data_IF_473137590468
#
_entry.id   IF_473137590468
#
_cell.length_a   1.000
_cell.length_b   1.000
_cell.length_c   1.000
_cell.angle_alpha   90.00
_cell.angle_beta   90.00
_cell.angle_gamma   90.00
#
_symmetry.space_group_name_H-M   'P 1'
#
loop_
_entity.id
_entity.type
_entity.pdbx_description
1 polymer ?
#
# COMPACT_ATOMS: atom_id res chain seq x y z
N UNK A 1 -21.81 -5.38 9.07
CA UNK A 1 -20.11 -5.64 9.00
C UNK A 1 -19.10 -4.87 7.97
N UNK A 2 -18.15 -4.71 8.09
CA UNK A 2 -17.54 -3.48 7.60
C UNK A 2 -16.62 -4.07 6.42
N UNK A 3 -16.42 -3.24 5.74
CA UNK A 3 -15.91 -3.92 4.52
C UNK A 3 -14.19 -4.43 4.86
N UNK A 4 -13.99 -5.24 4.69
CA UNK A 4 -12.42 -5.52 5.14
C UNK A 4 -11.28 -4.43 4.26
N UNK A 5 -10.71 -4.40 4.83
CA UNK A 5 -9.48 -3.33 4.49
C UNK A 5 -7.83 -4.02 4.30
N UNK A 6 -7.27 -3.26 3.47
CA UNK A 6 -5.78 -3.69 3.75
C UNK A 6 -4.93 -2.22 3.14
N UNK A 7 -3.86 -1.65 4.10
CA UNK A 7 -3.11 -0.32 4.26
C UNK A 7 -2.14 -1.03 3.53
N UNK A 8 -1.79 -0.17 2.21
CA UNK A 8 -0.42 -0.53 1.96
C UNK A 8 0.45 0.47 2.25
N UNK A 9 1.61 0.62 2.88
CA UNK A 9 2.55 1.20 3.49
C UNK A 9 4.01 0.82 3.02
N UNK A 10 4.87 2.14 3.31
CA UNK A 10 6.16 1.26 3.37
C UNK A 10 7.19 1.87 4.32
N UNK A 11 8.32 2.11 4.68
CA UNK A 11 9.05 2.11 5.23
C UNK A 11 9.72 3.98 5.37
N UNK A 12 9.32 4.33 3.83
CA UNK A 12 9.69 5.57 3.66
C UNK A 12 9.20 6.16 2.25
N UNK A 13 9.43 7.40 2.12
CA UNK A 13 8.45 7.95 0.49
C UNK A 13 9.62 7.38 -0.27
N UNK A 14 9.09 7.55 -1.97
CA UNK A 14 9.93 6.61 -2.82
C UNK A 14 9.94 4.81 -3.08
N UNK A 15 9.47 4.45 -1.85
CA UNK A 15 9.68 3.18 -2.17
C UNK A 15 8.61 2.43 -2.92
N UNK A 16 8.01 2.61 -3.59
CA UNK A 16 7.22 2.35 -4.58
C UNK A 16 5.67 2.02 -4.58
N UNK A 17 4.89 2.85 -3.05
CA UNK A 17 4.02 2.37 -2.71
C UNK A 17 2.84 2.81 -3.99
N UNK A 18 2.66 3.85 -4.08
CA UNK A 18 1.85 4.13 -5.35
C UNK A 18 1.43 2.82 -7.04
N UNK A 19 2.63 2.59 -6.67
CA UNK A 19 3.18 1.91 -8.30
C UNK A 19 1.94 0.21 -7.67
N UNK A 20 2.21 0.31 -6.32
CA UNK A 20 2.08 -1.28 -5.86
C UNK A 20 0.51 -1.03 -5.28
N UNK A 21 0.02 0.02 -4.57
CA UNK A 21 -1.19 0.53 -4.41
C UNK A 21 -2.13 0.23 -5.42
N UNK A 22 -2.00 1.05 -6.32
CA UNK A 22 -2.61 1.38 -7.83
C UNK A 22 -2.55 -0.22 -8.64
N UNK A 23 -1.84 -0.77 -8.90
CA UNK A 23 -1.97 -2.21 -9.46
C UNK A 23 -2.42 -2.76 -8.52
N UNK A 24 -2.38 -3.12 -7.39
CA UNK A 24 -3.20 -4.52 -6.42
C UNK A 24 -4.61 -3.94 -6.70
N UNK A 25 -5.53 -2.51 -6.82
CA UNK A 25 -6.32 -2.12 -6.91
C UNK A 25 -6.60 -2.40 -8.36
N UNK A 26 -6.16 -2.12 -9.19
CA UNK A 26 -6.47 -3.07 -10.43
C UNK A 26 -6.31 -4.47 -10.60
N UNK A 27 -5.85 -5.11 -9.80
CA UNK A 27 -5.38 -6.90 -10.17
C UNK A 27 -6.57 -7.36 -9.04
N UNK A 28 -6.93 -7.20 -8.52
CA UNK A 28 -8.45 -7.20 -7.58
C UNK A 28 -9.19 -7.49 -8.55
N UNK A 29 -9.38 -6.12 -9.16
CA UNK A 29 -10.76 -5.81 -9.70
C UNK A 29 -10.75 -6.51 -11.14
N UNK A 30 -9.66 -6.60 -11.79
CA UNK A 30 -9.45 -8.00 -12.56
C UNK A 30 -9.50 -9.43 -12.33
N UNK A 31 -9.43 -9.29 -11.26
CA UNK A 31 -9.89 -11.05 -10.65
C UNK A 31 -11.36 -11.08 -10.25
N UNK A 32 -12.11 -9.74 -9.97
CA UNK A 32 -13.68 -9.78 -10.02
C UNK A 32 -14.04 -9.16 -9.02
N UNK A 33 -12.96 -8.17 -8.34
CA UNK A 33 -13.56 -8.15 -6.93
C UNK A 33 -14.21 -6.32 -7.32
N UNK A 34 -15.27 -5.96 -6.62
CA UNK A 34 -15.51 -4.35 -6.58
C UNK A 34 -14.32 -4.10 -5.08
N UNK A 35 -13.39 -3.16 -6.02
CA UNK A 35 -12.83 -2.56 -4.86
C UNK A 35 -12.92 -0.98 -4.43
N UNK A 36 -12.83 -0.70 -3.25
CA UNK A 36 -13.06 0.66 -2.60
C UNK A 36 -11.91 1.05 -2.56
N UNK A 37 -10.83 2.33 -3.23
CA UNK A 37 -9.53 2.99 -3.36
C UNK A 37 -9.85 4.54 -2.29
N UNK A 38 -8.63 3.90 -1.56
CA UNK A 38 -8.45 4.83 -0.38
C UNK A 38 -7.21 5.18 -0.12
N UNK A 39 -7.08 7.31 0.01
CA UNK A 39 -4.82 7.24 0.03
C UNK A 39 -5.75 8.06 1.47
N UNK A 40 -4.41 7.54 2.78
CA UNK A 40 -4.10 8.49 3.57
C UNK A 40 -3.72 10.38 3.35
N UNK A 41 -4.31 11.06 3.95
CA UNK A 41 -3.89 12.09 4.06
C UNK A 41 -4.68 13.31 2.68
N UNK A 42 -4.15 14.46 2.97
CA UNK A 42 -5.09 15.37 1.45
C UNK A 42 -4.50 15.33 0.42
N UNK A 43 -4.01 13.91 -0.22
CA UNK A 43 -3.71 13.66 -1.69
C UNK A 43 -4.71 14.19 -2.79
N UNK A 44 -4.20 14.76 -3.74
CA UNK A 44 -5.52 15.47 -4.66
C UNK A 44 -5.14 14.55 -6.47
N UNK A 45 -3.93 13.65 -6.18
CA UNK A 45 -3.44 13.06 -7.32
C UNK A 45 -3.56 11.91 -7.28
N UNK A 46 -2.99 10.60 -6.14
CA UNK A 46 -3.26 9.56 -6.22
C UNK A 46 -4.14 9.06 -6.58
N UNK A 47 -5.91 9.27 -6.06
CA UNK A 47 -6.85 9.26 -5.57
C UNK A 47 -7.27 8.99 -7.17
N UNK A 48 -6.99 10.22 -7.85
CA UNK A 48 -7.31 9.93 -9.47
C UNK A 48 -7.02 8.72 -10.23
N UNK A 49 -5.68 8.13 -9.54
CA UNK A 49 -5.25 7.09 -10.58
C UNK A 49 -5.61 5.60 -10.08
N UNK A 50 -6.32 5.72 -8.30
CA UNK A 50 -6.75 4.58 -7.88
C UNK A 50 -8.29 4.65 -8.16
N UNK A 51 -8.54 5.82 -8.97
CA UNK A 51 -9.94 5.75 -9.24
C UNK A 51 -10.25 5.39 -10.55
N UNK A 52 -9.53 5.51 -11.44
CA UNK A 52 -9.50 4.48 -12.79
C UNK A 52 -8.79 3.24 -12.62
N UNK A 53 -7.85 2.45 -11.97
CA UNK A 53 -7.72 1.36 -11.31
C UNK A 53 -9.08 0.73 -10.44
N UNK A 54 -9.55 1.22 -10.07
CA UNK A 54 -11.06 0.57 -9.19
C UNK A 54 -12.09 0.63 -10.11
N UNK A 55 -11.96 1.37 -11.00
CA UNK A 55 -13.96 2.06 -11.64
C UNK A 55 -14.62 2.62 -11.10
N UNK A 56 -14.09 3.60 -9.69
CA UNK A 56 -15.00 4.28 -9.01
C UNK A 56 -14.03 5.22 -8.47
N UNK A 57 -14.80 6.31 -7.49
CA UNK A 57 -14.04 7.47 -7.10
C UNK A 57 -12.94 7.01 -6.07
N UNK A 58 -11.67 7.36 -5.74
CA UNK A 58 -10.44 7.59 -5.01
C UNK A 58 -10.82 8.53 -3.64
N UNK A 59 -10.73 8.20 -2.53
CA UNK A 59 -10.93 9.13 -1.59
C UNK A 59 -10.21 9.16 -0.40
N UNK A 60 -10.01 10.44 -0.02
CA UNK A 60 -8.90 10.36 1.43
C UNK A 60 -9.67 10.40 2.46
N UNK A 61 -8.87 9.49 3.51
CA UNK A 61 -8.84 9.46 4.43
C UNK A 61 -8.04 10.07 5.79
N UNK A 62 -7.79 11.34 6.01
CA UNK A 62 -7.20 12.23 6.79
C UNK A 62 -7.95 12.66 8.20
N UNK A 63 -7.23 12.04 9.11
CA UNK A 63 -8.03 12.30 10.78
C UNK A 63 -7.35 13.71 11.00
N UNK A 64 -6.81 14.73 10.75
CA UNK A 64 -6.21 15.83 10.63
C UNK A 64 -6.59 16.95 10.18
N UNK A 65 -7.62 16.68 9.17
CA UNK A 65 -8.40 17.27 8.64
C UNK A 65 -9.89 17.32 8.61
N UNK A 66 -10.04 16.05 9.37
CA UNK A 66 -11.84 15.78 9.51
C UNK A 66 -12.01 15.26 11.20
N UNK A 67 -10.86 15.29 11.79
CA UNK A 67 -11.55 14.29 13.02
C UNK A 67 -11.18 13.24 12.94
N UNK A 68 -10.69 12.03 14.08
CA UNK A 68 -10.53 10.94 13.96
C UNK A 68 -12.16 10.09 13.92
N UNK A 69 -13.03 10.54 14.63
CA UNK A 69 -14.28 10.36 14.60
C UNK A 69 -15.22 10.23 13.47
N UNK A 70 -14.50 10.93 12.32
CA UNK A 70 -14.92 10.64 11.02
C UNK A 70 -14.38 9.86 10.22
N UNK A 71 -13.24 9.54 10.32
CA UNK A 71 -12.21 8.63 9.57
C UNK A 71 -13.17 6.77 9.51
N UNK A 72 -13.63 6.72 10.43
CA UNK A 72 -14.75 5.16 10.05
C UNK A 72 -15.66 5.40 9.36
N UNK A 73 -16.80 6.50 9.72
CA UNK A 73 -18.07 6.83 8.88
C UNK A 73 -17.33 7.18 7.32
N UNK A 74 -16.49 7.63 7.06
CA UNK A 74 -15.79 8.14 5.30
C UNK A 74 -15.50 6.88 5.00
N UNK A 75 -14.69 5.98 5.93
CA UNK A 75 -14.29 4.76 5.26
C UNK A 75 -15.13 3.99 4.70
N UNK A 76 -16.73 4.01 5.56
CA UNK A 76 -17.93 2.81 5.79
C UNK A 76 -18.69 3.28 4.74
N UNK A 77 -18.66 4.77 4.29
CA UNK A 77 -19.44 5.65 2.92
C UNK A 77 -18.40 5.13 1.75
N UNK A 78 -17.23 4.79 2.05
CA UNK A 78 -16.46 5.08 0.86
C UNK A 78 -16.58 3.40 0.80
N UNK A 79 -16.48 2.79 1.50
CA UNK A 79 -16.20 0.94 0.72
C UNK A 79 -17.76 0.50 0.60
N UNK A 80 -19.17 1.71 0.90
CA UNK A 80 -19.87 0.94 0.46
C UNK A 80 -20.37 -0.18 -0.79
N UNK A 81 -20.97 -1.50 -0.89
CA UNK A 81 -20.99 -2.46 -1.82
C UNK A 81 -19.47 -2.75 -2.53
N UNK A 82 -18.61 -2.83 -1.85
CA UNK A 82 -17.40 -3.03 -2.43
C UNK A 82 -16.60 -4.39 -1.71
N UNK A 83 -16.15 -5.37 -2.18
CA UNK A 83 -15.69 -6.87 -1.58
C UNK A 83 -14.59 -6.39 -0.60
N UNK A 84 -13.81 -5.70 -0.98
CA UNK A 84 -12.62 -5.30 -0.50
C UNK A 84 -12.33 -3.79 -0.43
N UNK A 85 -11.06 -3.29 0.43
CA UNK A 85 -11.03 -1.55 0.67
C UNK A 85 -9.80 -1.65 0.31
N UNK A 86 -8.59 -0.86 -0.72
CA UNK A 86 -7.45 -0.99 -0.92
C UNK A 86 -7.06 0.36 -0.33
N UNK A 87 -5.99 0.41 0.79
CA UNK A 87 -5.72 2.26 1.33
C UNK A 87 -4.52 2.19 1.25
N UNK A 88 -4.38 3.41 -0.02
CA UNK A 88 -2.46 3.48 0.14
C UNK A 88 -2.23 4.73 1.52
N UNK A 89 -1.07 4.34 2.00
CA UNK A 89 -0.08 5.12 2.88
C UNK A 89 0.26 6.55 2.60
N UNK A 90 0.95 7.55 3.45
CA UNK A 90 1.63 8.38 3.05
C UNK A 90 2.71 8.00 3.87
N UNK A 91 3.99 8.80 2.93
CA UNK A 91 5.42 9.16 3.66
C UNK A 91 5.64 7.48 3.87
N UNK A 92 6.35 7.43 5.41
CA UNK A 92 6.81 6.15 6.17
C UNK A 92 5.42 5.85 6.61
N UNK A 93 5.53 4.75 7.09
CA UNK A 93 4.03 4.30 7.65
C UNK A 93 4.00 4.73 9.02
N UNK A 94 5.00 5.30 9.95
CA UNK A 94 4.64 6.00 11.14
C UNK A 94 5.09 7.54 11.36
N UNK A 95 5.24 8.35 10.06
CA UNK A 95 5.49 8.97 9.95
C UNK A 95 3.88 9.92 9.41
N UNK A 96 4.22 11.29 10.06
CA UNK A 96 2.70 12.23 9.90
C UNK A 96 3.12 13.53 10.23
N UNK A 97 1.99 14.13 11.44
CA UNK A 97 2.15 15.14 12.18
C UNK A 97 3.53 15.02 12.82
N UNK A 98 4.24 16.59 12.35
CA UNK A 98 5.31 16.76 13.57
C UNK A 98 4.84 17.32 14.90
N UNK A 99 5.04 16.95 15.91
CA UNK A 99 4.43 17.47 17.27
C UNK A 99 5.59 17.24 18.25
N UNK A 100 5.62 18.29 19.17
CA UNK A 100 6.61 17.90 20.55
C UNK A 100 5.90 16.35 21.13
N UNK A 101 7.20 15.89 21.35
CA UNK A 101 7.18 14.64 22.61
C UNK A 101 6.16 13.42 22.30
N UNK A 102 5.21 13.28 21.40
CA UNK A 102 4.53 12.14 21.35
C UNK A 102 4.97 10.62 21.01
N UNK A 103 4.45 9.89 21.72
CA UNK A 103 5.18 8.23 21.59
C UNK A 103 4.43 7.98 21.07
N UNK A 104 4.94 7.21 19.75
CA UNK A 104 4.44 5.81 18.97
C UNK A 104 4.34 6.70 17.46
N UNK A 105 3.34 6.52 16.89
CA UNK A 105 2.92 6.56 15.30
C UNK A 105 2.28 8.14 15.66
N UNK A 106 3.03 8.65 14.63
CA UNK A 106 2.35 10.34 14.42
C UNK A 106 1.36 10.57 14.04
N UNK A 107 0.54 11.88 14.99
CA UNK A 107 -1.00 11.84 14.11
C UNK A 107 -0.41 12.14 12.78
N UNK A 108 -1.82 11.50 12.29
CA UNK A 108 -2.25 11.24 10.40
C UNK A 108 -1.40 10.41 9.86
N UNK A 109 -0.45 9.80 10.33
CA UNK A 109 0.66 8.76 10.25
C UNK A 109 -0.33 7.51 9.44
N UNK A 110 0.21 6.73 8.82
CA UNK A 110 -0.65 5.58 7.73
C UNK A 110 -0.76 4.56 9.27
N UNK A 111 0.19 4.24 9.77
CA UNK A 111 -0.30 3.83 11.49
C UNK A 111 -1.62 3.91 11.85
N UNK A 112 -1.14 5.33 12.46
CA UNK A 112 -2.74 6.20 12.87
C UNK A 112 -4.31 5.80 12.39
N UNK A 113 -4.06 5.79 11.13
CA UNK A 113 -5.43 5.30 10.42
C UNK A 113 -5.36 3.91 10.10
N UNK A 114 -4.46 3.18 10.35
CA UNK A 114 -4.49 1.44 9.96
C UNK A 114 -4.89 1.56 11.47
N UNK A 115 -4.72 2.03 12.29
CA UNK A 115 -5.52 1.57 13.76
C UNK A 115 -6.54 2.24 14.15
N UNK A 116 -7.04 3.01 13.56
CA UNK A 116 -8.45 3.43 13.66
C UNK A 116 -9.48 2.80 12.66
N UNK A 117 -8.55 1.97 11.63
CA UNK A 117 -9.72 1.13 11.13
C UNK A 117 -9.77 -0.25 11.60
N UNK A 118 -8.67 -0.61 12.23
CA UNK A 118 -8.53 -1.99 12.51
C UNK A 118 -7.72 -2.91 11.25
N UNK A 119 -7.62 -1.93 10.42
CA UNK A 119 -6.67 -2.77 9.22
C UNK A 119 -5.28 -3.17 9.12
N UNK A 120 -5.10 -4.49 8.57
CA UNK A 120 -4.00 -4.61 8.50
C UNK A 120 -3.19 -4.26 7.45
N UNK A 121 -1.45 -4.24 7.71
CA UNK A 121 -0.63 -3.15 6.80
C UNK A 121 -0.02 -4.39 5.91
N UNK A 122 0.09 -3.86 4.75
CA UNK A 122 1.54 -4.57 3.95
C UNK A 122 2.15 -3.47 3.42
N UNK A 123 3.67 -3.90 3.97
CA UNK A 123 4.63 -3.16 3.76
C UNK A 123 5.25 -3.28 2.69
N UNK A 124 5.21 -1.91 1.43
CA UNK A 124 6.26 -2.06 0.66
C UNK A 124 7.66 -1.92 0.68
N UNK A 125 8.81 -2.78 0.65
CA UNK A 125 10.04 -2.31 1.06
C UNK A 125 11.00 -2.26 -0.45
N UNK A 126 11.79 -1.10 -0.16
CA UNK A 126 12.46 -0.84 -1.34
C UNK A 126 13.98 -1.79 -1.05
N UNK A 127 13.84 -2.67 -2.33
CA UNK A 127 15.07 -3.93 -1.84
C UNK A 127 16.31 -3.59 -2.34
N UNK A 128 16.57 -2.33 -2.95
CA UNK A 128 18.07 -1.74 -3.17
C UNK A 128 18.70 -1.58 -2.50
N UNK A 129 20.24 -2.02 -2.40
CA UNK A 129 21.21 -1.73 -1.54
C UNK A 129 20.91 -2.71 -0.16
N UNK A 130 19.49 -3.40 0.23
CA UNK A 130 19.38 -4.78 1.27
C UNK A 130 19.89 -5.98 0.93
N UNK A 131 19.80 -6.63 1.84
CA UNK A 131 19.90 -8.12 1.98
C UNK A 131 19.72 -9.11 3.16
N UNK A 132 20.31 -9.55 4.22
CA UNK A 132 19.94 -9.92 5.24
C UNK A 132 19.47 -8.44 6.36
N UNK A 133 20.03 -7.36 6.25
CA UNK A 133 19.43 -6.01 6.90
C UNK A 133 18.23 -6.22 7.21
N UNK A 134 17.14 -6.30 5.89
CA UNK A 134 15.83 -6.21 5.70
C UNK A 134 15.12 -6.86 6.54
N UNK A 135 15.87 -7.95 7.61
CA UNK A 135 15.11 -8.56 8.74
C UNK A 135 15.30 -7.68 9.67
N UNK A 136 16.11 -7.02 10.15
CA UNK A 136 15.92 -6.05 10.84
C UNK A 136 15.45 -4.41 10.85
N UNK A 137 15.30 -4.35 9.90
CA UNK A 137 14.23 -2.98 9.35
C UNK A 137 12.79 -3.80 9.63
N UNK A 138 12.29 -5.03 8.92
CA UNK A 138 11.35 -5.23 9.15
C UNK A 138 10.66 -5.98 10.81
N UNK A 139 11.89 -5.94 11.45
CA UNK A 139 11.56 -6.50 12.95
C UNK A 139 11.23 -4.62 13.52
N UNK A 140 11.78 -3.79 13.46
CA UNK A 140 12.11 -2.59 14.29
C UNK A 140 10.59 -2.10 13.66
N UNK A 141 9.85 -2.49 12.73
CA UNK A 141 8.59 -1.92 12.12
C UNK A 141 7.93 -2.95 12.90
N UNK A 142 7.61 -4.10 13.00
CA UNK A 142 6.53 -4.91 13.59
C UNK A 142 6.62 -4.62 15.13
N UNK A 143 7.94 -4.18 15.83
CA UNK A 143 7.84 -4.31 16.73
C UNK A 143 7.73 -2.82 17.65
N UNK A 144 7.46 -1.47 16.56
CA UNK A 144 7.88 -0.27 16.68
C UNK A 144 6.65 -0.16 18.11
N UNK A 145 5.46 -0.19 17.17
CA UNK A 145 3.92 -0.12 17.63
C UNK A 145 3.09 -1.25 17.93
N UNK A 146 2.40 -2.07 18.81
CA UNK A 146 2.12 -2.95 19.09
C UNK A 146 0.56 -2.54 18.49
N UNK A 147 0.30 -1.63 18.09
CA UNK A 147 -1.59 -1.32 17.06
C UNK A 147 -1.45 -1.66 15.87
N UNK A 148 -0.12 -1.70 15.49
CA UNK A 148 0.11 -1.71 13.87
C UNK A 148 0.55 -3.26 13.82
N UNK A 149 -0.68 -4.10 12.53
CA UNK A 149 -0.13 -5.10 12.49
C UNK A 149 0.33 -5.13 11.11
N UNK A 150 1.68 -5.39 10.63
CA UNK A 150 2.21 -6.07 9.63
C UNK A 150 2.16 -7.21 9.44
N UNK A 151 1.19 -7.61 7.95
CA UNK A 151 0.82 -8.72 8.03
C UNK A 151 1.91 -9.43 6.95
N UNK A 152 2.70 -8.65 6.49
CA UNK A 152 4.01 -9.59 4.73
C UNK A 152 4.10 -8.10 4.53
N UNK A 153 5.28 -8.16 3.41
CA UNK A 153 6.01 -8.00 2.68
C UNK A 153 5.91 -7.88 1.43
N UNK A 154 5.56 -6.92 0.63
CA UNK A 154 6.20 -6.61 -0.88
C UNK A 154 7.22 -6.30 -0.82
N UNK A 155 8.55 -7.24 -1.46
CA UNK A 155 9.87 -6.50 -2.03
C UNK A 155 9.99 -5.98 -3.33
N UNK A 156 10.17 -4.51 -3.32
CA UNK A 156 9.87 -3.85 -4.13
C UNK A 156 11.60 -3.47 -5.34
N UNK A 157 11.80 -3.55 -6.45
CA UNK A 157 13.29 -3.15 -6.99
C UNK A 157 14.07 -4.10 -6.92
N UNK A 158 13.68 -5.51 -6.51
CA UNK A 158 14.97 -6.79 -6.49
C UNK A 158 15.84 -7.24 -7.71
N UNK A 159 17.17 -7.05 -7.50
CA UNK A 159 17.98 -6.99 -8.27
C UNK A 159 18.43 -8.21 -9.25
N UNK A 160 18.22 -9.60 -8.81
CA UNK A 160 18.16 -10.72 -9.53
C UNK A 160 17.54 -12.06 -8.21
N UNK A 161 17.14 -13.43 -9.27
CA UNK A 161 16.22 -14.23 -8.71
C UNK A 161 17.48 -14.55 -7.45
N UNK A 162 18.87 -14.39 -7.10
CA UNK A 162 19.58 -14.77 -5.86
C UNK A 162 19.79 -13.63 -4.87
N UNK A 163 19.20 -12.50 -5.04
CA UNK A 163 18.53 -11.63 -4.38
C UNK A 163 17.58 -11.76 -3.67
N UNK A 164 16.47 -11.94 -4.51
CA UNK A 164 15.70 -12.58 -4.18
C UNK A 164 15.09 -13.91 -3.15
N UNK A 165 16.09 -14.70 -3.58
CA UNK A 165 16.26 -15.82 -2.17
C UNK A 165 16.50 -15.48 -1.00
N UNK A 166 17.81 -14.54 -1.19
CA UNK A 166 18.43 -13.69 0.58
C UNK A 166 17.34 -13.67 1.27
N UNK A 167 16.81 -12.06 0.68
CA UNK A 167 15.69 -11.38 0.52
C UNK A 167 14.65 -12.53 1.54
N UNK A 168 13.78 -13.31 0.89
CA UNK A 168 13.31 -13.96 1.59
C UNK A 168 13.38 -14.73 2.43
N UNK A 169 14.95 -15.30 3.09
CA UNK A 169 15.35 -16.11 3.51
C UNK A 169 15.12 -15.09 5.33
N UNK A 170 16.13 -13.81 4.68
CA UNK A 170 15.45 -12.83 6.17
C UNK A 170 14.58 -12.64 6.09
N UNK A 171 13.32 -12.22 5.47
CA UNK A 171 11.76 -12.69 5.86
C UNK A 171 11.12 -12.89 6.65
N UNK A 172 11.60 -14.67 6.85
CA UNK A 172 11.48 -15.53 7.29
C UNK A 172 12.07 -15.85 8.27
N UNK A 173 13.22 -15.21 8.48
CA UNK A 173 14.11 -15.18 9.99
C UNK A 173 13.47 -13.53 10.83
N UNK A 174 13.07 -12.89 10.23
CA UNK A 174 11.99 -12.03 10.92
C UNK A 174 10.23 -12.26 11.30
N UNK A 175 10.22 -13.67 10.67
CA UNK A 175 8.63 -13.83 11.13
C UNK A 175 7.43 -12.67 10.17
N UNK A 176 7.98 -12.32 9.08
CA UNK A 176 7.23 -11.93 8.19
C UNK A 176 6.87 -12.23 6.68
N UNK A 177 5.48 -12.84 6.26
CA UNK A 177 5.46 -13.41 4.95
C UNK A 177 5.68 -12.29 3.94
N UNK A 178 6.61 -12.81 2.47
CA UNK A 178 6.60 -12.09 1.58
C UNK A 178 5.23 -12.52 0.42
N UNK A 179 4.81 -11.45 0.86
CA UNK A 179 3.52 -11.01 -0.55
C UNK A 179 3.65 -11.07 -1.91
N UNK A 180 5.03 -10.60 -2.33
CA UNK A 180 5.39 -10.76 -3.90
C UNK A 180 7.16 -10.28 -3.73
N UNK A 181 7.46 -10.28 -4.91
CA UNK A 181 9.14 -9.61 -5.37
C UNK A 181 8.62 -9.24 -6.49
N UNK A 182 8.69 -7.67 -6.57
CA UNK A 182 8.70 -6.91 -8.19
C UNK A 182 10.12 -6.68 -8.56
N UNK A 183 10.58 -7.63 -9.38
CA UNK A 183 12.15 -7.08 -10.17
C UNK A 183 12.33 -5.59 -10.69
N UNK A 184 13.45 -4.81 -10.24
CA UNK A 184 14.00 -3.43 -10.62
C UNK A 184 13.35 -3.36 -12.29
N UNK A 185 14.14 -4.69 -13.14
CA UNK A 185 13.97 -3.85 -14.41
C UNK A 185 12.59 -3.92 -14.58
N UNK A 186 11.41 -4.98 -14.70
CA UNK A 186 9.78 -4.75 -14.49
C UNK A 186 9.69 -3.08 -13.98
N UNK A 187 9.93 -2.73 -13.18
CA UNK A 187 9.91 -1.60 -12.52
C UNK A 187 10.17 -0.63 -13.45
N UNK A 188 11.22 -0.48 -13.86
CA UNK A 188 11.56 0.57 -14.66
C UNK A 188 10.83 0.78 -16.20
N UNK A 189 10.41 -0.05 -16.54
CA UNK A 189 9.27 -0.28 -17.60
C UNK A 189 8.26 0.58 -17.17
N UNK A 190 8.00 0.46 -16.52
CA UNK A 190 6.48 1.41 -16.67
C UNK A 190 6.70 2.83 -16.69
N UNK A 191 5.73 3.65 -17.83
CA UNK A 191 5.61 4.89 -18.15
C UNK A 191 4.74 5.47 -17.12
N UNK A 192 5.83 5.68 -15.81
CA UNK A 192 5.13 6.57 -14.33
C UNK A 192 6.04 7.35 -13.89
N UNK A 193 7.15 7.95 -15.00
CA UNK A 193 7.78 8.94 -14.56
C UNK A 193 6.99 10.10 -14.09
N UNK A 194 5.86 10.62 -14.58
CA UNK A 194 5.06 11.91 -13.80
C UNK A 194 4.10 11.41 -12.90
N UNK A 195 4.15 9.94 -12.25
CA UNK A 195 2.88 9.68 -11.34
C UNK A 195 3.27 10.30 -9.98
N UNK A 196 2.01 11.34 -9.67
CA UNK A 196 2.28 11.98 -8.27
C UNK A 196 2.29 13.37 -8.87
N UNK A 197 2.89 13.85 -9.79
CA UNK A 197 2.70 14.63 -10.15
C UNK A 197 1.96 15.59 -11.32
N UNK A 198 1.36 14.51 -12.59
CA UNK A 198 0.20 15.35 -12.96
C UNK A 198 -1.14 14.15 -12.79
N UNK A 199 -2.29 14.96 -12.22
CA UNK A 199 -3.03 14.11 -12.47
C UNK A 199 -3.70 13.81 -13.46
N UNK A 200 -5.09 12.18 -12.98
CA UNK A 200 -5.14 11.30 -13.78
C UNK A 200 -6.06 11.97 -15.18
N UNK A 201 -6.50 13.02 -14.94
CA UNK A 201 -7.43 14.06 -16.12
C UNK A 201 -6.78 15.18 -16.92
N UNK A 202 -5.43 15.17 -16.36
CA UNK A 202 -4.29 16.04 -17.44
C UNK A 202 -3.62 14.94 -18.29
N UNK A 203 -3.36 13.97 -17.25
CA UNK A 203 -2.63 12.55 -18.13
C UNK A 203 -3.49 11.95 -19.18
N UNK A 204 -4.78 11.97 -18.87
CA UNK A 204 -5.54 11.43 -20.02
C UNK A 204 -5.53 10.02 -20.40
N UNK A 205 -4.97 9.74 -21.65
CA UNK A 205 -4.75 8.02 -22.14
C UNK A 205 -3.60 7.50 -21.61
N UNK A 206 -2.56 8.52 -21.18
CA UNK A 206 -1.19 8.18 -21.13
C UNK A 206 -1.70 7.67 -19.05
N UNK A 207 -2.78 8.09 -18.55
CA UNK A 207 -2.59 7.63 -17.26
C UNK A 207 -3.57 6.41 -16.82
N UNK A 208 -4.40 5.62 -17.81
CA UNK A 208 -5.17 4.69 -18.24
C UNK A 208 -3.36 3.65 -18.62
N UNK A 209 -3.12 3.52 -19.56
CA UNK A 209 -1.71 3.04 -20.03
C UNK A 209 -0.41 2.81 -18.48
N UNK A 210 -0.53 3.64 -17.71
CA UNK A 210 0.09 3.56 -16.93
C UNK A 210 -0.70 2.79 -15.56
N UNK A 211 -2.05 2.98 -15.40
CA UNK A 211 -2.68 1.89 -14.57
C UNK A 211 -2.43 0.44 -14.96
N UNK A 212 -2.65 0.16 -16.16
CA UNK A 212 -2.52 -1.24 -16.59
C UNK A 212 -1.21 -1.64 -16.85
N UNK A 213 0.06 -0.87 -16.99
CA UNK A 213 1.22 -1.51 -16.72
C UNK A 213 1.56 -1.71 -15.37
N UNK A 214 0.79 -0.83 -14.34
CA UNK A 214 1.00 -1.40 -12.46
C UNK A 214 0.22 -2.57 -12.57
N UNK A 215 -1.22 -2.37 -13.35
CA UNK A 215 -1.90 -3.62 -12.77
C UNK A 215 -1.35 -4.84 -12.92
N UNK A 216 -0.50 -4.93 -14.55
CA UNK A 216 0.49 -6.29 -15.16
C UNK A 216 1.53 -6.47 -14.20
N UNK A 217 2.17 -5.33 -13.50
CA UNK A 217 3.30 -5.88 -12.76
C UNK A 217 2.46 -6.34 -11.51
N UNK A 218 1.75 -5.96 -10.98
CA UNK A 218 1.32 -6.77 -9.49
C UNK A 218 0.62 -7.65 -9.98
N UNK A 219 -0.39 -8.11 -10.74
CA UNK A 219 -0.86 -9.35 -10.78
C UNK A 219 0.53 -10.59 -11.51
N UNK A 220 1.58 -10.30 -11.72
CA UNK A 220 2.42 -11.16 -12.20
C UNK A 220 3.42 -11.32 -10.84
N UNK A 221 3.85 -10.36 -9.91
CA UNK A 221 5.04 -10.38 -8.70
C UNK A 221 4.21 -10.37 -7.34
N UNK A 222 2.72 -10.24 -7.12
CA UNK A 222 2.28 -10.44 -6.13
C UNK A 222 0.94 -11.90 -6.44
N UNK A 223 1.45 -12.44 -5.16
CA UNK A 223 0.38 -13.58 -4.68
C UNK A 223 -0.44 -13.06 -3.91
N UNK A 224 -1.61 -12.83 -4.67
CA UNK A 224 -3.60 -12.52 -4.74
C UNK A 224 -3.94 -13.65 -3.83
N UNK A 225 -3.77 -14.92 -3.73
CA UNK A 225 -4.29 -15.76 -2.80
C UNK A 225 -5.59 -16.38 -3.97
N UNK A 226 -6.08 -17.80 -3.86
CA UNK A 226 -7.22 -17.90 -4.26
C UNK A 226 -8.58 -17.56 -3.90
N UNK A 227 -8.73 -16.89 -2.65
CA UNK A 227 -9.81 -16.07 -2.37
C UNK A 227 -9.11 -14.75 -1.79
N UNK A 228 -8.95 -13.90 -2.82
CA UNK A 228 -8.89 -12.76 -2.33
C UNK A 228 -9.48 -12.12 -1.13
N UNK A 229 -9.19 -11.86 -0.33
CA UNK A 229 -7.99 -11.07 0.12
C UNK A 229 -7.47 -11.71 1.63
N UNK A 230 -7.93 -13.20 1.90
CA UNK A 230 -7.49 -14.28 2.91
C UNK A 230 -6.29 -13.79 3.81
N UNK A 231 -4.92 -13.82 2.24
CA UNK A 231 -4.23 -13.33 2.66
C UNK A 231 -3.51 -11.93 3.08
N UNK A 232 -4.24 -10.97 2.29
CA UNK A 232 -3.99 -9.36 2.73
C UNK A 232 -4.89 -9.05 3.79
N UNK A 233 -6.18 -10.06 4.29
CA UNK A 233 -7.20 -9.76 5.87
C UNK A 233 -7.41 -10.66 5.96
N UNK A 234 -6.43 -11.06 6.85
CA UNK A 234 -7.00 -12.39 7.84
C UNK A 234 -7.79 -11.31 9.29
N UNK A 235 -8.45 -11.63 9.22
CA UNK A 235 -9.51 -11.34 10.59
C UNK A 235 -8.41 -12.31 11.83
#
# INVERSE_FOLDING_TARGET
VSVPAVVVAAPASGSGKTTVATGLIGALRRAGHTVAPFKVGPDFIDPGYHGLAAGRPGRNLDPVLVGENLVGPLYAHGARGADIAVIEGVMGLFDGRIAPAAAGPAEGSTAHVAALLDAPVVLVVDARGQSHSVAALLHGFSTFDPATRIRGVILNRVGSPRHEHVLRQACEQAGVAVLGAIPRAAELELPTRYLGLVTAIEYGRRARLAVDAMTDLVARHVDLGPRPPARLVVF
#
